data_IF_391243976845
#
_entry.id   IF_391243976845
#
_cell.length_a   1.000
_cell.length_b   1.000
_cell.length_c   1.000
_cell.angle_alpha   90.00
_cell.angle_beta   90.00
_cell.angle_gamma   90.00
#
_symmetry.space_group_name_H-M   'P 1'
#
loop_
_entity.id
_entity.type
_entity.pdbx_description
1 polymer ?
#
# COMPACT_ATOMS: atom_id res chain seq x y z
N UNK A 1 2.86 -7.66 -8.00
CA UNK A 1 1.55 -8.67 -8.03
C UNK A 1 0.42 -7.38 -7.62
N UNK A 2 0.76 -6.35 -6.68
CA UNK A 2 -0.05 -5.69 -6.47
C UNK A 2 -0.32 -3.86 -7.27
N UNK A 3 0.68 -4.16 -8.33
CA UNK A 3 0.51 -2.75 -9.27
C UNK A 3 -0.54 -3.22 -10.47
N UNK A 4 -1.83 -2.68 -10.30
CA UNK A 4 -2.61 -3.62 -11.14
C UNK A 4 -2.92 -2.98 -12.67
N UNK A 5 -1.47 -1.75 -13.21
CA UNK A 5 -0.93 -1.40 -14.59
C UNK A 5 -0.09 -2.67 -15.03
N UNK A 6 0.23 -3.85 -14.43
CA UNK A 6 0.88 -4.52 -15.30
C UNK A 6 0.11 -5.86 -14.54
N UNK A 7 -1.42 -5.76 -14.81
CA UNK A 7 -2.04 -6.79 -15.74
C UNK A 7 -2.22 -6.99 -17.07
N UNK A 8 -1.83 -8.01 -17.53
CA UNK A 8 -1.29 -8.63 -19.48
C UNK A 8 -2.15 -7.68 -20.07
N UNK A 9 -3.08 -7.26 -19.77
CA UNK A 9 -3.77 -6.25 -20.74
C UNK A 9 -3.40 -5.05 -21.24
N UNK A 10 -2.22 -4.32 -20.17
CA UNK A 10 -1.82 -2.98 -20.20
C UNK A 10 -0.20 -3.03 -20.79
N UNK A 11 0.01 -3.66 -20.92
CA UNK A 11 1.65 -3.92 -21.47
C UNK A 11 3.16 -4.30 -20.80
N UNK A 12 3.25 -3.35 -19.39
CA UNK A 12 4.10 -3.64 -18.41
C UNK A 12 3.73 -4.99 -17.94
N UNK A 13 4.99 -5.34 -17.27
CA UNK A 13 4.66 -6.94 -16.95
C UNK A 13 5.76 -7.13 -15.31
N UNK A 14 5.79 -7.33 -14.78
CA UNK A 14 6.40 -7.96 -13.22
C UNK A 14 7.65 -8.68 -13.82
N UNK A 15 9.14 -8.08 -13.54
CA UNK A 15 9.96 -9.03 -13.95
C UNK A 15 10.35 -10.46 -13.12
N UNK A 16 9.55 -10.65 -11.83
CA UNK A 16 9.70 -11.64 -10.75
C UNK A 16 8.70 -12.66 -11.39
N UNK A 17 8.20 -12.54 -12.74
CA UNK A 17 7.78 -13.44 -13.47
C UNK A 17 6.01 -13.99 -12.90
N UNK A 18 5.52 -13.03 -11.90
CA UNK A 18 4.38 -13.53 -11.01
C UNK A 18 4.04 -11.59 -11.08
N UNK A 19 3.05 -12.38 -12.59
CA UNK A 19 1.61 -11.05 -12.62
C UNK A 19 0.67 -10.79 -11.61
N UNK A 20 0.27 -9.68 -11.63
CA UNK A 20 -0.92 -9.01 -10.52
C UNK A 20 -2.33 -10.17 -11.56
N UNK A 21 -3.50 -9.88 -10.28
CA UNK A 21 -4.60 -10.75 -10.95
C UNK A 21 -5.50 -9.96 -10.41
N UNK A 22 -6.29 -9.70 -11.21
CA UNK A 22 -7.51 -9.11 -10.91
C UNK A 22 -8.49 -9.42 -9.30
N UNK A 23 -8.81 -8.70 -8.49
CA UNK A 23 -9.15 -8.87 -7.18
C UNK A 23 -10.81 -9.55 -7.09
N UNK A 24 -11.06 -10.65 -7.04
CA UNK A 24 -12.26 -10.98 -7.44
C UNK A 24 -13.32 -11.94 -6.04
N UNK A 25 -14.28 -11.74 -5.97
CA UNK A 25 -14.67 -12.26 -4.61
C UNK A 25 -14.22 -14.02 -4.13
N UNK A 26 -13.45 -14.63 -4.98
CA UNK A 26 -12.98 -16.05 -5.23
C UNK A 26 -11.48 -15.99 -4.62
N UNK A 27 -10.92 -14.80 -4.83
CA UNK A 27 -9.60 -14.69 -4.72
C UNK A 27 -9.10 -13.80 -3.47
N UNK A 28 -9.91 -12.64 -3.13
CA UNK A 28 -9.88 -11.40 -2.49
C UNK A 28 -9.42 -11.74 -0.98
N UNK A 29 -9.59 -12.92 -0.53
CA UNK A 29 -9.14 -13.42 0.88
C UNK A 29 -6.99 -13.92 0.61
N UNK A 30 -7.20 -14.38 -0.55
CA UNK A 30 -5.53 -15.00 -0.66
C UNK A 30 -5.11 -13.79 -0.69
N UNK A 31 -5.26 -12.83 -1.51
CA UNK A 31 -5.06 -11.63 -2.50
C UNK A 31 -4.47 -10.68 -0.73
N UNK A 32 -5.72 -10.64 -0.13
CA UNK A 32 -5.63 -9.41 0.86
C UNK A 32 -4.56 -10.03 2.22
N UNK A 33 -4.55 -11.22 2.64
CA UNK A 33 -4.22 -12.25 3.04
C UNK A 33 -2.17 -11.89 2.80
N UNK A 34 -1.85 -11.86 1.48
CA UNK A 34 -0.28 -11.53 1.18
C UNK A 34 0.16 -10.24 1.26
N UNK A 35 -1.19 -9.15 0.95
CA UNK A 35 -0.59 -7.75 0.99
C UNK A 35 -0.66 -7.29 2.05
N UNK A 36 -1.29 -7.99 3.14
CA UNK A 36 -1.43 -7.52 4.85
C UNK A 36 -0.39 -8.00 5.58
N UNK A 37 0.65 -8.81 5.11
CA UNK A 37 1.96 -9.51 5.13
C UNK A 37 2.94 -8.03 5.03
N UNK A 38 2.79 -8.05 3.84
CA UNK A 38 4.06 -6.83 3.38
C UNK A 38 3.78 -6.01 4.11
N UNK A 39 2.30 -5.64 4.23
CA UNK A 39 2.27 -4.35 5.45
C UNK A 39 3.01 -3.94 6.91
N UNK A 40 2.07 -5.27 7.16
CA UNK A 40 3.01 -5.56 8.72
C UNK A 40 4.01 -6.31 8.99
N UNK A 41 4.83 -6.50 7.65
CA UNK A 41 6.44 -6.43 7.58
C UNK A 41 7.13 -5.15 7.49
N UNK A 42 6.51 -4.37 6.86
CA UNK A 42 6.59 -2.78 6.44
C UNK A 42 6.93 -2.22 7.88
N UNK A 43 5.79 -2.19 8.56
CA UNK A 43 5.48 -1.65 9.82
C UNK A 43 6.52 -1.61 10.82
N UNK A 44 6.96 -3.26 11.20
CA UNK A 44 8.03 -3.46 11.65
C UNK A 44 9.08 -2.52 11.81
N UNK A 45 9.31 -1.74 10.62
CA UNK A 45 10.62 -0.95 10.38
C UNK A 45 10.12 0.26 10.97
N UNK A 46 9.53 0.95 11.94
CA UNK A 46 8.60 2.30 11.80
C UNK A 46 8.31 2.12 13.66
N UNK A 47 7.91 3.37 14.33
CA UNK A 47 7.87 3.13 15.34
C UNK A 47 6.53 3.71 15.98
N UNK A 48 5.68 3.88 14.79
CA UNK A 48 4.15 3.71 15.02
C UNK A 48 3.47 2.39 14.46
N UNK A 49 2.08 2.58 14.38
CA UNK A 49 1.08 1.63 13.96
C UNK A 49 0.95 2.08 13.05
N UNK A 50 0.92 3.28 12.29
CA UNK A 50 0.69 4.08 10.74
C UNK A 50 1.66 2.98 10.32
N UNK A 51 1.14 2.87 8.79
CA UNK A 51 2.09 2.87 7.83
C UNK A 51 1.69 3.44 6.40
N UNK A 52 2.90 4.63 6.10
CA UNK A 52 2.48 5.09 4.59
C UNK A 52 2.59 4.06 3.56
N UNK A 53 2.36 3.81 2.63
CA UNK A 53 2.64 3.10 1.34
C UNK A 53 2.10 3.46 0.05
N UNK A 54 2.88 4.02 -0.41
CA UNK A 54 3.20 4.98 -1.78
C UNK A 54 2.50 4.10 -2.88
N UNK A 55 1.75 4.42 -3.52
CA UNK A 55 1.15 3.77 -4.76
C UNK A 55 1.37 4.66 -6.16
N UNK A 56 2.62 4.42 -6.98
CA UNK A 56 3.18 5.38 -7.94
C UNK A 56 4.16 4.52 -8.33
N UNK A 57 4.41 5.19 -9.30
CA UNK A 57 6.10 5.39 -10.70
C UNK A 57 5.94 6.55 -11.52
N UNK A 58 6.78 6.47 -12.17
CA UNK A 58 7.05 7.38 -13.37
C UNK A 58 6.19 7.92 -14.01
N UNK A 59 5.11 8.90 -14.28
CA UNK A 59 4.11 9.44 -15.14
C UNK A 59 2.98 8.63 -15.27
N UNK A 60 2.61 7.93 -13.88
CA UNK A 60 1.14 6.96 -13.37
C UNK A 60 0.07 8.23 -13.56
N UNK A 61 -1.05 7.64 -13.42
CA UNK A 61 -2.04 7.74 -13.69
C UNK A 61 -2.92 8.55 -14.77
N UNK A 62 -2.55 8.24 -15.45
CA UNK A 62 -2.40 8.75 -16.92
C UNK A 62 -3.83 8.31 -17.55
N UNK A 63 -4.07 7.20 -17.77
CA UNK A 63 -5.39 6.27 -18.38
C UNK A 63 -6.29 6.32 -17.70
N UNK A 64 -7.41 6.62 -18.25
CA UNK A 64 -8.84 6.12 -17.17
C UNK A 64 -8.71 4.58 -16.84
N UNK A 65 -8.37 4.00 -17.67
CA UNK A 65 -8.62 2.07 -17.14
C UNK A 65 -7.34 2.26 -16.89
N UNK A 66 -6.42 2.71 -16.22
CA UNK A 66 -5.25 2.66 -15.22
C UNK A 66 -6.04 2.73 -13.99
N UNK A 67 -6.57 4.22 -13.69
CA UNK A 67 -6.75 4.24 -12.62
C UNK A 67 -8.29 3.70 -11.91
N UNK A 68 -8.99 2.94 -12.63
CA UNK A 68 -9.93 2.09 -12.94
C UNK A 68 -9.37 0.90 -11.90
N UNK A 69 -8.71 0.43 -12.87
CA UNK A 69 -7.85 -1.01 -12.56
C UNK A 69 -7.30 -1.06 -11.23
N UNK A 70 -6.15 0.08 -10.70
CA UNK A 70 -5.97 0.27 -9.95
C UNK A 70 -7.04 0.40 -8.56
N UNK A 71 -7.88 1.17 -8.58
CA UNK A 71 -8.81 1.91 -7.44
C UNK A 71 -9.91 0.99 -7.66
N UNK A 72 -10.57 0.00 -8.20
CA UNK A 72 -11.20 -1.06 -7.81
C UNK A 72 -11.01 -2.00 -7.30
N UNK A 73 -9.39 -2.64 -7.89
CA UNK A 73 -8.94 -3.83 -7.53
C UNK A 73 -8.58 -3.43 -5.62
N UNK A 74 -7.78 -2.31 -5.58
CA UNK A 74 -7.65 -1.88 -4.16
C UNK A 74 -8.80 -1.62 -3.30
N UNK A 75 -9.41 -1.02 -3.94
CA UNK A 75 -11.26 -0.68 -2.89
C UNK A 75 -12.18 -1.95 -2.42
N UNK A 76 -12.09 -3.34 -3.16
CA UNK A 76 -11.55 -4.92 -2.73
C UNK A 76 -10.91 -5.73 -2.06
N UNK A 77 -9.88 -5.07 -1.73
CA UNK A 77 -9.00 -5.45 -1.13
C UNK A 77 -9.59 -4.65 0.58
N UNK A 78 -9.64 -3.47 0.57
CA UNK A 78 -9.64 -2.49 1.59
C UNK A 78 -11.15 -3.01 2.11
N UNK A 79 -11.91 -3.22 1.35
CA UNK A 79 -13.47 -3.21 1.67
C UNK A 79 -13.25 -5.15 2.59
N UNK A 80 -12.50 -5.32 2.01
CA UNK A 80 -12.47 -7.01 2.80
C UNK A 80 -11.49 -6.92 4.07
N UNK A 81 -10.71 -6.00 3.77
CA UNK A 81 -9.60 -5.77 5.18
C UNK A 81 -10.28 -5.39 6.26
N UNK A 82 -10.93 -4.41 6.34
CA UNK A 82 -12.00 -3.56 7.04
C UNK A 82 -13.06 -4.55 7.74
N UNK A 83 -13.40 -5.40 6.94
CA UNK A 83 -14.77 -6.29 7.66
C UNK A 83 -14.42 -7.34 8.06
N UNK A 84 -13.13 -7.69 8.62
CA UNK A 84 -12.90 -8.35 9.10
C UNK A 84 -12.10 -8.06 10.78
N UNK A 85 -12.79 -7.74 11.64
CA UNK A 85 -11.83 -7.24 13.05
C UNK A 85 -10.49 -8.14 13.55
N UNK A 86 -10.55 -9.53 13.45
CA UNK A 86 -9.34 -10.11 13.81
C UNK A 86 -8.18 -10.06 12.52
N UNK A 87 -8.24 -9.54 11.55
CA UNK A 87 -7.17 -8.58 10.83
C UNK A 87 -6.07 -7.54 11.40
N UNK A 88 -7.05 -7.18 12.41
CA UNK A 88 -6.79 -5.98 13.26
C UNK A 88 -5.80 -4.99 12.11
N UNK A 89 -6.76 -4.16 11.71
CA UNK A 89 -6.15 -3.20 10.46
C UNK A 89 -7.21 -1.87 9.27
N UNK A 90 -6.80 -1.27 9.73
CA UNK A 90 -7.71 0.09 8.87
C UNK A 90 -6.77 0.63 8.13
N UNK A 91 -7.16 0.53 7.02
CA UNK A 91 -6.32 0.35 5.32
C UNK A 91 -7.68 1.21 4.18
N UNK A 92 -7.35 2.32 3.85
CA UNK A 92 -7.69 3.37 3.14
C UNK A 92 -6.94 4.15 2.02
N UNK A 93 -7.31 4.88 1.14
CA UNK A 93 -6.25 5.72 0.29
C UNK A 93 -6.31 7.17 0.92
N UNK A 94 -5.14 7.52 1.03
CA UNK A 94 -5.14 8.48 2.11
C UNK A 94 -4.20 10.05 1.00
N UNK A 95 -3.49 11.43 1.47
CA UNK A 95 -2.74 11.87 1.13
C UNK A 95 -1.81 11.61 2.46
N UNK A 96 -0.25 12.62 1.86
CA UNK A 96 0.73 12.16 2.65
C UNK A 96 0.38 13.42 3.85
N UNK A 97 -0.71 14.20 4.06
CA UNK A 97 -1.20 14.81 5.08
C UNK A 97 -1.85 14.26 5.99
N UNK A 98 -2.66 13.39 5.65
CA UNK A 98 -3.41 12.32 6.52
C UNK A 98 -2.56 11.35 7.50
N UNK A 99 -1.53 10.76 6.19
CA UNK A 99 -0.42 9.97 7.05
C UNK A 99 0.42 10.78 8.37
N UNK A 100 0.95 11.96 8.27
CA UNK A 100 1.69 12.44 8.90
C UNK A 100 0.83 13.44 10.57
N UNK A 101 -0.55 13.54 10.05
CA UNK A 101 -1.60 13.47 11.20
C UNK A 101 -1.61 12.55 11.95
N UNK A 102 -1.99 11.40 11.52
CA UNK A 102 -2.19 10.22 12.10
C UNK A 102 -1.02 9.94 12.71
N UNK A 103 0.31 9.70 12.69
CA UNK A 103 1.61 9.68 13.27
C UNK A 103 1.67 10.66 13.99
N UNK A 104 1.48 11.69 14.19
CA UNK A 104 1.08 12.87 15.11
C UNK A 104 0.49 12.34 16.20
N UNK A 105 -0.65 11.91 16.11
CA UNK A 105 -1.83 11.50 16.65
C UNK A 105 -1.11 10.31 17.56
N UNK A 106 -1.38 9.23 16.79
CA UNK A 106 -1.13 8.06 17.34
C UNK A 106 0.79 7.72 18.02
N UNK A 107 1.82 8.57 17.94
CA UNK A 107 2.88 8.47 18.35
C UNK A 107 3.66 9.75 19.06
N UNK A 108 4.34 9.85 20.26
CA UNK A 108 4.74 10.69 21.05
C UNK A 108 6.24 11.31 20.04
N UNK A 109 5.55 12.53 19.36
CA UNK A 109 7.20 12.77 18.57
C UNK A 109 8.35 13.12 19.40
N UNK A 110 8.21 13.13 20.97
CA UNK A 110 9.25 13.47 21.34
C UNK A 110 10.32 12.15 21.21
N UNK A 111 9.91 10.73 21.29
CA UNK A 111 10.77 9.80 21.18
C UNK A 111 11.46 9.23 20.08
N UNK A 112 11.09 10.12 18.92
CA UNK A 112 11.43 9.89 17.63
C UNK A 112 13.36 10.33 17.50
N UNK A 113 14.48 9.54 16.70
CA UNK A 113 15.60 9.98 17.27
C UNK A 113 15.87 11.55 16.68
N UNK A 114 16.73 12.00 17.46
CA UNK A 114 17.69 13.74 16.43
C UNK A 114 18.56 12.75 15.20
N UNK A 115 18.71 13.25 14.46
CA UNK A 115 19.92 13.00 13.06
C UNK A 115 20.33 14.18 12.81
N UNK A 116 21.60 14.00 12.57
CA UNK A 116 22.50 15.42 12.05
C UNK A 116 23.84 14.36 11.44
N UNK A 117 23.95 15.04 9.93
CA UNK A 117 24.54 14.80 9.05
C UNK A 117 24.23 14.91 7.68
N UNK A 118 24.58 14.41 6.40
CA UNK A 118 24.30 14.31 5.25
C UNK A 118 24.06 12.88 4.93
N UNK A 119 23.23 12.78 3.44
CA UNK A 119 23.42 11.45 2.94
C UNK A 119 23.95 11.49 1.45
N UNK A 120 25.13 12.20 1.71
CA UNK A 120 26.02 11.81 0.42
C UNK A 120 27.37 10.84 0.73
N UNK A 121 27.98 10.02 -0.61
CA UNK A 121 27.21 10.03 -1.68
C UNK A 121 26.42 8.75 -1.58
N UNK A 122 24.95 8.95 -1.97
CA UNK A 122 23.67 7.81 -2.53
C UNK A 122 24.50 6.64 -2.78
#
# INVERSE_FOLDING_TARGET
QFDFFRLPNFGPVCPWKVPPRNITKANVAERAALLLDQYRKKAQLFRSDVVLVPLGDDFRYVHFTEWDAQYRNYQRLFDYLNADERLNVDIQFGTLTDYFDAVREKANVDEFPSLSGDFFTY
#
